data_IF_553923083731
#
_entry.id   IF_553923083731
#
_cell.length_a   1.000
_cell.length_b   1.000
_cell.length_c   1.000
_cell.angle_alpha   90.00
_cell.angle_beta   90.00
_cell.angle_gamma   90.00
#
_symmetry.space_group_name_H-M   'P 1'
#
loop_
_entity.id
_entity.type
_entity.pdbx_description
1 polymer ?
#
# COMPACT_ATOMS: atom_id res chain seq x y z
N UNK A 1 -5.48 -52.66 51.99
CA UNK A 1 -6.40 -52.06 52.02
C UNK A 1 -6.94 -50.89 52.48
N UNK A 2 -6.81 -49.70 51.97
CA UNK A 2 -7.32 -48.82 52.02
C UNK A 2 -6.64 -47.36 51.23
N UNK A 3 -7.27 -47.32 50.33
CA UNK A 3 -6.87 -46.58 48.73
C UNK A 3 -7.96 -45.10 49.47
N UNK A 4 -7.31 -43.76 48.80
CA UNK A 4 -8.14 -42.17 48.60
C UNK A 4 -7.10 -41.52 49.38
N UNK A 5 -6.96 -39.97 48.80
CA UNK A 5 -7.05 -39.76 47.63
C UNK A 5 -5.94 -38.65 47.59
N UNK A 6 -4.83 -38.40 46.43
CA UNK A 6 -4.11 -37.53 46.12
C UNK A 6 -4.67 -36.31 45.41
N UNK A 7 -5.20 -35.45 45.68
CA UNK A 7 -5.64 -33.91 45.16
C UNK A 7 -4.88 -33.83 44.00
N UNK A 8 -4.56 -33.56 43.06
CA UNK A 8 -3.45 -32.64 42.12
C UNK A 8 -4.32 -31.36 41.91
N UNK A 9 -4.34 -30.70 42.41
CA UNK A 9 -4.63 -29.11 41.82
C UNK A 9 -3.56 -28.59 40.48
N UNK A 10 -3.93 -29.08 39.53
CA UNK A 10 -3.80 -27.95 38.50
C UNK A 10 -3.95 -26.79 38.56
N UNK A 11 -3.24 -25.98 38.62
CA UNK A 11 -3.09 -24.38 38.39
C UNK A 11 -2.55 -24.58 36.99
N UNK A 12 -3.70 -24.38 36.22
CA UNK A 12 -3.70 -23.71 34.49
C UNK A 12 -3.78 -22.24 35.15
N UNK A 13 -2.35 -21.97 34.91
CA UNK A 13 -2.24 -20.48 34.67
C UNK A 13 -2.47 -20.35 33.25
N UNK A 14 -3.53 -20.05 32.40
CA UNK A 14 -3.68 -19.54 31.31
C UNK A 14 -3.00 -18.21 31.21
N UNK A 15 -1.98 -17.78 30.60
CA UNK A 15 -1.39 -16.02 30.65
C UNK A 15 -2.27 -15.81 29.95
N UNK A 16 -3.20 -15.26 30.54
CA UNK A 16 -4.11 -13.54 30.29
C UNK A 16 -2.80 -12.69 29.49
N UNK A 17 -2.72 -13.30 27.87
CA UNK A 17 -2.03 -12.50 27.27
C UNK A 17 -3.18 -11.08 26.73
N UNK A 18 -3.49 -9.90 27.88
CA UNK A 18 -3.84 -8.71 27.39
C UNK A 18 -3.06 -8.23 26.00
N UNK A 19 -4.25 -8.53 25.02
CA UNK A 19 -4.03 -8.14 23.71
C UNK A 19 -4.40 -7.05 23.85
N UNK A 20 -2.76 -5.81 23.92
CA UNK A 20 -3.07 -4.46 23.84
C UNK A 20 -4.17 -4.19 22.44
N UNK A 21 -5.35 -3.42 22.98
CA UNK A 21 -5.77 -3.51 20.98
C UNK A 21 -4.54 -2.08 20.37
N UNK A 22 -4.30 -2.88 18.97
CA UNK A 22 -3.80 -2.05 18.55
C UNK A 22 -4.43 -1.82 16.62
N UNK A 23 -4.13 -0.85 15.93
CA UNK A 23 -4.63 -0.42 14.73
C UNK A 23 -3.67 -1.26 13.91
N UNK A 24 -4.45 -1.78 12.89
CA UNK A 24 -3.88 -2.19 11.88
C UNK A 24 -2.21 -1.67 10.90
N UNK A 25 -1.47 -2.70 10.88
CA UNK A 25 -0.81 -1.79 9.90
C UNK A 25 -0.92 -2.74 8.22
N UNK A 26 -0.30 -1.65 7.59
CA UNK A 26 -0.46 -2.45 6.14
C UNK A 26 0.55 -3.90 6.14
N UNK A 27 -0.29 -5.07 5.73
CA UNK A 27 0.50 -6.10 4.97
C UNK A 27 1.96 -6.24 4.69
N UNK A 28 3.10 -6.82 4.80
CA UNK A 28 4.48 -6.84 4.03
C UNK A 28 4.87 -7.67 3.63
N UNK A 29 3.64 -8.42 3.57
CA UNK A 29 4.49 -10.06 2.63
C UNK A 29 4.68 -9.82 0.91
N UNK A 30 6.36 -10.20 1.00
CA UNK A 30 6.49 -10.25 -0.48
C UNK A 30 6.08 -11.20 -1.72
N UNK A 31 5.81 -12.19 -0.76
CA UNK A 31 5.10 -13.28 -1.79
C UNK A 31 3.70 -12.73 -2.10
N UNK A 32 2.77 -12.00 -1.43
CA UNK A 32 1.55 -11.53 -2.03
C UNK A 32 0.95 -9.91 -2.50
N UNK A 33 2.50 -9.90 -3.28
CA UNK A 33 2.42 -8.85 -4.09
C UNK A 33 1.27 -8.70 -4.93
N UNK A 34 0.57 -7.52 -5.39
CA UNK A 34 -0.51 -7.87 -6.74
C UNK A 34 -0.24 -6.45 -7.39
N UNK A 35 0.64 -6.15 -8.12
CA UNK A 35 0.76 -5.49 -9.05
C UNK A 35 1.30 -5.35 -10.57
N UNK A 36 1.03 -4.50 -11.10
CA UNK A 36 1.44 -4.63 -12.50
C UNK A 36 2.25 -3.79 -12.64
N UNK A 37 3.38 -4.25 -12.66
CA UNK A 37 4.90 -3.84 -12.23
C UNK A 37 6.02 -3.81 -14.17
N UNK A 38 6.19 -2.85 -14.41
CA UNK A 38 7.26 -2.59 -15.75
C UNK A 38 8.22 -2.14 -15.29
N UNK A 39 9.59 -3.17 -15.20
CA UNK A 39 10.69 -2.58 -14.97
C UNK A 39 11.48 -2.01 -16.80
N UNK A 40 12.22 -0.82 -15.93
CA UNK A 40 13.21 -0.03 -17.40
C UNK A 40 14.20 -0.21 -16.99
N UNK A 41 14.99 -0.65 -17.81
CA UNK A 41 16.58 -0.53 -17.18
C UNK A 41 17.57 -0.58 -18.25
N UNK A 42 18.04 0.65 -18.15
CA UNK A 42 19.48 1.05 -18.73
C UNK A 42 20.44 -0.33 -18.80
N UNK A 43 20.60 -0.54 -20.01
CA UNK A 43 22.05 -1.64 -19.80
C UNK A 43 22.86 -0.89 -20.74
N UNK A 44 23.32 -0.09 -20.71
CA UNK A 44 24.55 1.09 -21.32
C UNK A 44 25.76 0.60 -20.63
N UNK A 45 25.66 0.40 -18.85
CA UNK A 45 26.89 0.43 -18.19
C UNK A 45 26.30 -1.21 -17.42
N UNK A 46 27.57 -1.83 -17.11
CA UNK A 46 27.55 -3.09 -16.34
C UNK A 46 26.34 -3.62 -15.39
N UNK A 47 25.63 -4.01 -15.87
CA UNK A 47 23.87 -4.01 -14.72
C UNK A 47 23.88 -5.37 -13.82
N UNK A 48 25.12 -6.28 -13.16
CA UNK A 48 24.95 -7.25 -12.22
C UNK A 48 24.02 -7.42 -11.70
N UNK A 49 24.47 -6.50 -10.86
CA UNK A 49 23.69 -6.00 -9.54
C UNK A 49 22.37 -5.33 -9.81
N UNK A 50 21.89 -4.93 -10.79
CA UNK A 50 20.42 -4.69 -11.39
C UNK A 50 19.90 -5.91 -11.27
N UNK A 51 20.01 -6.57 -12.07
CA UNK A 51 19.06 -7.90 -12.44
C UNK A 51 18.86 -8.98 -10.67
N UNK A 52 20.41 -9.21 -10.21
CA UNK A 52 20.15 -9.43 -8.87
C UNK A 52 19.04 -8.95 -7.68
N UNK A 53 19.07 -7.71 -8.09
CA UNK A 53 18.05 -6.65 -7.23
C UNK A 53 16.70 -7.06 -7.66
N UNK A 54 16.24 -7.26 -8.82
CA UNK A 54 15.18 -7.44 -9.49
C UNK A 54 14.75 -8.61 -8.94
N UNK A 55 15.97 -9.87 -9.17
CA UNK A 55 15.49 -11.28 -8.98
C UNK A 55 15.34 -11.36 -7.70
N UNK A 56 15.79 -10.32 -6.00
CA UNK A 56 15.24 -10.37 -5.13
C UNK A 56 13.71 -9.59 -4.81
N UNK A 57 13.59 -8.37 -5.58
CA UNK A 57 11.88 -8.18 -4.71
C UNK A 57 11.26 -9.10 -4.72
N UNK A 58 10.88 -10.00 -5.32
CA UNK A 58 9.84 -11.09 -5.39
C UNK A 58 9.97 -12.34 -4.24
N UNK A 59 9.36 -12.69 -3.15
CA UNK A 59 9.25 -13.76 -2.34
C UNK A 59 9.58 -14.88 -3.29
N UNK A 60 10.07 -15.81 -2.54
CA UNK A 60 10.44 -17.56 -3.12
C UNK A 60 8.58 -18.03 -3.94
N UNK A 61 7.66 -17.41 -2.79
CA UNK A 61 6.03 -18.64 -3.38
C UNK A 61 5.53 -17.06 -3.80
N UNK A 62 6.21 -16.18 -4.78
CA UNK A 62 5.29 -15.17 -5.62
C UNK A 62 4.30 -15.57 -6.63
N UNK A 63 3.63 -15.13 -7.12
CA UNK A 63 2.46 -15.20 -8.19
C UNK A 63 2.90 -14.41 -9.03
N UNK A 64 3.27 -14.76 -10.35
CA UNK A 64 3.86 -13.89 -11.41
C UNK A 64 2.73 -14.27 -12.66
N UNK A 65 1.79 -13.70 -12.97
CA UNK A 65 1.14 -14.14 -14.05
C UNK A 65 -0.38 -13.75 -14.20
N UNK A 66 -1.07 -14.62 -14.60
CA UNK A 66 -2.69 -14.28 -14.19
C UNK A 66 -3.24 -15.60 -13.87
N UNK A 67 -4.45 -15.85 -13.94
CA UNK A 67 -5.36 -17.19 -13.63
C UNK A 67 -5.24 -17.77 -12.50
N UNK A 68 -4.20 -17.56 -11.27
CA UNK A 68 -4.15 -18.61 -10.16
C UNK A 68 -5.58 -18.05 -9.26
N UNK A 69 -5.66 -19.46 -8.55
CA UNK A 69 -6.99 -19.43 -7.36
C UNK A 69 -7.09 -18.55 -6.43
N UNK A 70 -5.74 -18.05 -5.90
CA UNK A 70 -5.57 -16.61 -5.51
C UNK A 70 -5.27 -15.83 -5.96
N UNK A 71 -6.42 -14.89 -6.41
CA UNK A 71 -6.17 -13.65 -6.95
C UNK A 71 -5.06 -12.84 -6.86
N UNK A 72 -3.92 -12.65 -6.11
CA UNK A 72 -2.92 -12.16 -5.44
C UNK A 72 -1.73 -12.78 -6.40
N UNK A 73 -1.47 -11.95 -7.49
CA UNK A 73 -0.59 -12.61 -8.91
C UNK A 73 -0.23 -10.81 -8.92
N UNK A 74 1.58 -10.80 -9.31
CA UNK A 74 1.99 -9.56 -9.69
C UNK A 74 1.99 -9.76 -11.18
N UNK A 75 2.21 -9.07 -12.40
CA UNK A 75 2.46 -9.16 -13.71
C UNK A 75 3.53 -8.52 -14.02
N UNK A 76 4.79 -9.01 -14.75
CA UNK A 76 5.70 -7.82 -14.97
C UNK A 76 6.09 -7.78 -16.73
N UNK A 77 6.29 -6.56 -17.00
CA UNK A 77 6.91 -6.16 -18.18
C UNK A 77 8.26 -5.54 -17.79
N UNK A 78 9.39 -5.97 -19.09
CA UNK A 78 10.84 -5.87 -18.94
C UNK A 78 11.07 -4.79 -20.20
N UNK A 79 11.43 -3.79 -19.90
CA UNK A 79 12.19 -2.86 -20.85
C UNK A 79 13.92 -2.54 -21.08
N UNK A 80 14.54 -2.85 -21.61
CA UNK A 80 16.11 -2.82 -21.60
C UNK A 80 15.78 -1.97 -22.82
N UNK A 81 16.88 -0.36 -22.81
CA UNK A 81 17.19 0.82 -23.28
C UNK A 81 18.17 1.26 -23.28
N UNK A 82 19.12 0.99 -24.69
CA UNK A 82 20.62 1.63 -25.11
C UNK A 82 20.07 1.98 -26.38
N UNK A 83 21.16 2.27 -26.81
CA UNK A 83 21.38 2.05 -28.78
C UNK A 83 21.62 1.05 -29.52
N UNK A 84 21.97 0.13 -29.03
CA UNK A 84 21.85 -1.33 -29.54
C UNK A 84 21.49 -2.76 -28.86
N UNK A 85 20.34 -3.06 -29.44
CA UNK A 85 19.60 -4.02 -29.07
C UNK A 85 20.43 -5.45 -29.33
N UNK A 86 20.78 -6.40 -28.56
CA UNK A 86 21.32 -7.77 -28.90
C UNK A 86 19.79 -8.45 -28.22
N UNK A 87 18.82 -9.74 -29.29
CA UNK A 87 18.03 -10.23 -28.77
C UNK A 87 17.83 -11.24 -28.49
N UNK A 88 17.23 -11.47 -27.42
CA UNK A 88 15.99 -13.39 -26.86
C UNK A 88 14.93 -13.21 -26.50
N UNK A 89 14.01 -13.20 -27.06
CA UNK A 89 12.64 -13.69 -26.57
C UNK A 89 11.67 -12.48 -26.17
N UNK A 90 12.27 -11.65 -26.95
CA UNK A 90 11.27 -10.35 -26.35
C UNK A 90 11.12 -9.69 -27.45
N UNK A 91 9.45 -8.56 -27.73
CA UNK A 91 8.81 -8.09 -29.27
C UNK A 91 10.07 -6.82 -29.42
N UNK A 92 10.91 -7.09 -30.12
CA UNK A 92 11.48 -6.07 -30.92
C UNK A 92 10.46 -4.73 -31.17
N UNK A 93 10.36 -3.56 -30.30
CA UNK A 93 9.74 -2.73 -31.30
C UNK A 93 10.80 -1.96 -31.89
N UNK A 94 10.92 -1.72 -33.30
CA UNK A 94 11.52 -0.42 -34.26
C UNK A 94 10.62 0.80 -34.09
N UNK A 95 11.45 1.74 -32.92
CA UNK A 95 11.06 3.61 -33.48
C UNK A 95 12.47 3.89 -33.85
N UNK A 96 11.91 3.92 -35.36
CA UNK A 96 12.80 5.08 -36.36
C UNK A 96 14.28 4.31 -36.03
N UNK A 97 14.60 2.95 -36.11
CA UNK A 97 15.92 2.25 -36.85
C UNK A 97 16.51 2.42 -35.49
N UNK A 98 16.13 2.05 -34.18
CA UNK A 98 16.54 1.96 -33.11
C UNK A 98 15.71 0.15 -32.46
N UNK A 99 16.09 -0.70 -32.19
CA UNK A 99 15.80 -1.71 -31.25
C UNK A 99 15.65 -1.59 -30.20
N UNK A 100 14.60 -1.99 -29.41
CA UNK A 100 14.45 -2.27 -27.70
C UNK A 100 13.50 -3.44 -27.72
N UNK A 101 14.34 -3.88 -26.71
CA UNK A 101 13.55 -5.17 -25.94
C UNK A 101 12.33 -4.88 -25.17
N UNK A 102 11.28 -4.76 -25.56
CA UNK A 102 10.12 -4.83 -24.53
C UNK A 102 9.14 -6.55 -24.42
N UNK A 103 9.33 -7.20 -23.35
CA UNK A 103 8.47 -7.94 -22.78
C UNK A 103 7.13 -7.74 -21.85
N UNK A 104 5.72 -7.76 -22.05
CA UNK A 104 4.85 -7.23 -22.14
C UNK A 104 4.42 -8.26 -20.66
N UNK A 105 3.12 -7.74 -20.17
CA UNK A 105 2.69 -8.22 -19.19
C UNK A 105 1.84 -9.79 -19.42
N UNK A 106 1.90 -10.35 -20.37
CA UNK A 106 0.99 -11.46 -21.06
C UNK A 106 2.41 -12.15 -21.16
N UNK A 107 3.92 -11.70 -20.97
CA UNK A 107 5.19 -12.55 -21.41
C UNK A 107 5.31 -13.54 -20.37
N UNK A 108 5.25 -13.05 -19.24
CA UNK A 108 5.66 -13.95 -17.84
C UNK A 108 4.43 -15.06 -17.03
N UNK A 109 4.57 -16.09 -17.19
CA UNK A 109 3.46 -16.79 -16.53
C UNK A 109 3.78 -17.30 -15.41
N UNK A 110 5.11 -17.66 -14.82
CA UNK A 110 5.60 -17.60 -13.27
C UNK A 110 6.75 -17.26 -12.86
N UNK A 111 7.40 -17.32 -11.28
CA UNK A 111 8.48 -16.52 -11.42
C UNK A 111 9.52 -17.10 -11.08
N UNK A 112 9.56 -18.16 -11.93
CA UNK A 112 10.91 -19.27 -12.08
C UNK A 112 11.10 -18.39 -13.98
N UNK A 113 9.99 -18.28 -14.91
CA UNK A 113 9.95 -17.97 -15.94
C UNK A 113 10.79 -15.84 -16.24
N UNK A 114 10.42 -15.68 -15.45
CA UNK A 114 10.60 -14.18 -15.29
C UNK A 114 11.90 -14.17 -14.44
N UNK A 115 12.80 -14.90 -13.46
CA UNK A 115 14.15 -15.53 -13.04
C UNK A 115 14.83 -15.76 -14.45
N UNK A 116 14.52 -17.12 -14.91
CA UNK A 116 15.39 -17.38 -16.04
C UNK A 116 15.65 -16.38 -17.57
N UNK A 117 14.08 -15.43 -17.50
CA UNK A 117 14.25 -14.16 -18.20
C UNK A 117 15.79 -13.14 -17.99
N UNK A 118 15.66 -12.82 -16.92
CA UNK A 118 16.82 -11.79 -15.87
C UNK A 118 17.92 -12.24 -16.07
N UNK A 119 18.07 -13.74 -16.06
CA UNK A 119 19.71 -14.11 -15.86
C UNK A 119 20.14 -14.22 -17.42
N UNK A 120 19.23 -14.62 -18.22
CA UNK A 120 19.44 -14.48 -19.54
C UNK A 120 20.14 -13.01 -19.84
N UNK A 121 19.07 -11.78 -19.25
CA UNK A 121 19.53 -10.50 -19.45
C UNK A 121 20.56 -9.85 -18.89
N UNK A 122 21.00 -10.63 -17.85
CA UNK A 122 22.45 -10.20 -17.11
C UNK A 122 23.41 -11.09 -17.71
N UNK A 123 23.20 -12.05 -18.27
CA UNK A 123 24.59 -12.43 -19.21
C UNK A 123 24.40 -12.03 -20.90
N UNK A 124 23.44 -11.02 -21.47
CA UNK A 124 23.84 -10.64 -22.51
C UNK A 124 24.27 -9.62 -22.64
N UNK A 125 25.14 -8.77 -21.33
CA UNK A 125 26.30 -7.57 -21.40
C UNK A 125 25.41 -6.20 -21.30
N UNK A 126 26.30 -5.49 -21.24
CA UNK A 126 25.94 -4.26 -21.90
C UNK A 126 26.05 -3.74 -23.55
N UNK A 127 25.20 -3.27 -24.52
CA UNK A 127 24.68 -2.31 -25.83
C UNK A 127 24.84 -1.55 -25.71
N UNK A 128 25.81 -0.97 -26.40
CA UNK A 128 26.33 0.40 -26.85
C UNK A 128 26.08 1.55 -25.91
N UNK A 129 26.89 2.65 -25.56
CA UNK A 129 27.09 3.68 -25.00
C UNK A 129 26.06 4.91 -24.74
N UNK A 130 25.30 4.98 -25.34
CA UNK A 130 24.08 5.89 -25.38
C UNK A 130 22.70 5.68 -24.53
N UNK A 131 22.22 5.92 -23.80
CA UNK A 131 20.91 5.66 -23.22
C UNK A 131 20.06 6.86 -22.93
N UNK A 132 18.98 6.59 -23.47
CA UNK A 132 17.92 7.97 -23.92
C UNK A 132 16.44 6.76 -23.24
N UNK A 133 17.16 8.02 -22.14
CA UNK A 133 15.59 7.34 -20.36
C UNK A 133 14.38 7.77 -21.04
N UNK A 134 13.84 8.68 -21.89
CA UNK A 134 11.91 9.20 -22.66
C UNK A 134 11.85 8.19 -23.57
N UNK A 135 12.88 6.97 -24.07
CA UNK A 135 12.97 6.04 -24.71
C UNK A 135 11.54 4.91 -24.05
N UNK A 136 12.35 4.48 -22.90
CA UNK A 136 11.71 3.63 -22.13
C UNK A 136 10.79 3.85 -20.92
N UNK A 137 10.46 5.27 -20.47
CA UNK A 137 9.22 5.80 -20.40
C UNK A 137 7.94 6.17 -20.97
N UNK A 138 8.57 6.26 -22.21
CA UNK A 138 7.15 6.01 -23.87
C UNK A 138 6.75 5.40 -23.99
N UNK A 139 7.76 3.92 -23.91
CA UNK A 139 7.46 2.63 -23.88
C UNK A 139 6.50 1.65 -22.88
N UNK A 140 6.96 2.18 -21.72
CA UNK A 140 6.08 1.94 -20.76
C UNK A 140 4.32 2.45 -20.37
N UNK A 141 4.33 3.71 -20.56
CA UNK A 141 3.15 4.42 -21.50
C UNK A 141 2.26 3.93 -22.50
N UNK A 142 3.25 3.04 -23.66
CA UNK A 142 2.51 2.61 -24.40
C UNK A 142 1.96 0.87 -24.05
N UNK A 143 2.53 0.26 -22.98
CA UNK A 143 2.15 -1.15 -22.06
C UNK A 143 0.80 -0.74 -21.44
N UNK A 144 1.15 0.47 -20.63
CA UNK A 144 -0.52 0.72 -19.89
C UNK A 144 -1.63 1.09 -20.54
N UNK A 145 -0.97 2.25 -21.35
CA UNK A 145 -2.56 2.32 -22.34
C UNK A 145 -3.27 1.30 -22.96
N UNK A 146 -2.90 0.07 -23.06
CA UNK A 146 -2.84 -0.92 -23.44
C UNK A 146 -3.76 -2.25 -22.39
N UNK A 147 -3.56 -1.70 -21.06
CA UNK A 147 -4.29 -2.93 -20.32
C UNK A 147 -4.90 -2.16 -19.59
N UNK A 148 -6.29 -2.50 -19.48
CA UNK A 148 -7.59 -2.01 -19.00
C UNK A 148 -8.20 -2.89 -17.78
N UNK A 149 -7.75 -4.55 -18.13
CA UNK A 149 -7.63 -5.53 -17.00
C UNK A 149 -7.15 -4.80 -15.61
N UNK A 150 -7.78 -5.43 -14.83
CA UNK A 150 -7.47 -5.46 -13.49
C UNK A 150 -7.17 -3.78 -12.44
N UNK A 151 -8.20 -3.05 -12.56
CA UNK A 151 -8.40 -1.93 -12.18
C UNK A 151 -7.86 -1.48 -10.44
N UNK A 152 -8.28 -2.66 -9.42
CA UNK A 152 -7.58 -2.69 -8.08
C UNK A 152 -6.40 -2.77 -8.25
N UNK A 153 -5.36 -3.42 -9.22
CA UNK A 153 -3.68 -3.46 -8.94
C UNK A 153 -3.15 -2.64 -8.98
N UNK A 154 -2.45 -1.91 -8.55
CA UNK A 154 -1.66 -0.97 -8.78
C UNK A 154 -0.31 -0.81 -9.57
N UNK A 155 -0.35 0.04 -10.61
CA UNK A 155 0.69 0.43 -11.82
C UNK A 155 1.61 1.08 -11.35
N UNK A 156 2.87 0.62 -11.70
CA UNK A 156 4.42 0.57 -11.06
C UNK A 156 5.08 0.29 -12.02
N UNK A 157 6.04 2.18 -12.43
CA UNK A 157 6.94 2.09 -13.33
C UNK A 157 8.63 1.61 -12.43
N UNK A 158 8.89 0.94 -12.07
CA UNK A 158 10.47 0.90 -11.40
C UNK A 158 11.50 1.00 -13.00
N UNK A 159 12.52 2.39 -12.46
CA UNK A 159 13.39 2.81 -13.39
C UNK A 159 14.82 2.22 -13.06
N UNK A 160 15.83 1.99 -13.82
CA UNK A 160 17.20 1.59 -12.95
C UNK A 160 17.60 2.45 -14.85
N UNK A 161 18.41 3.17 -14.09
CA UNK A 161 19.04 4.45 -14.70
C UNK A 161 20.78 4.86 -14.40
N UNK A 162 21.53 5.32 -15.66
CA UNK A 162 22.34 5.81 -14.90
C UNK A 162 22.88 6.85 -15.78
N UNK A 163 22.29 7.20 -16.48
CA UNK A 163 21.94 8.69 -17.05
C UNK A 163 20.67 9.20 -17.31
N UNK A 164 20.23 10.40 -17.50
CA UNK A 164 19.07 11.32 -17.64
C UNK A 164 19.17 11.77 -19.46
N UNK A 165 19.63 11.30 -20.09
CA UNK A 165 19.61 11.79 -21.66
C UNK A 165 18.39 11.33 -22.20
N UNK A 166 18.27 12.47 -22.94
CA UNK A 166 16.95 12.36 -24.02
C UNK A 166 16.73 12.50 -25.24
N UNK A 167 15.79 11.42 -26.34
CA UNK A 167 16.00 11.80 -27.71
C UNK A 167 14.72 12.58 -28.01
N UNK A 168 13.63 12.69 -27.91
CA UNK A 168 12.36 13.53 -28.09
C UNK A 168 12.02 14.18 -27.29
N UNK A 169 11.45 13.74 -26.09
CA UNK A 169 10.58 14.60 -24.88
C UNK A 169 11.55 14.13 -23.31
N UNK A 170 11.37 15.07 -23.17
CA UNK A 170 11.92 15.31 -21.54
C UNK A 170 11.34 13.87 -20.45
N UNK A 171 12.22 13.57 -20.20
CA UNK A 171 11.93 11.97 -18.82
C UNK A 171 10.45 12.62 -18.06
N UNK A 172 10.97 13.85 -17.41
CA UNK A 172 10.28 13.85 -16.10
C UNK A 172 8.96 14.54 -16.69
N UNK A 173 8.47 15.21 -17.97
CA UNK A 173 7.36 15.29 -18.60
C UNK A 173 6.41 14.23 -18.85
N UNK A 174 6.89 13.02 -19.63
CA UNK A 174 6.30 11.39 -19.54
C UNK A 174 6.20 11.36 -18.07
N UNK A 175 6.59 11.12 -17.57
CA UNK A 175 7.09 10.57 -15.75
C UNK A 175 5.46 11.52 -15.20
N UNK A 176 5.70 12.59 -15.77
CA UNK A 176 4.42 13.59 -15.00
C UNK A 176 2.94 13.33 -15.73
N UNK A 177 3.24 12.93 -16.65
CA UNK A 177 1.79 12.41 -17.44
C UNK A 177 1.61 10.57 -16.20
N UNK A 178 2.41 9.84 -16.70
CA UNK A 178 2.35 8.46 -15.91
C UNK A 178 1.55 8.54 -14.50
N UNK A 179 2.39 9.43 -13.70
CA UNK A 179 1.97 10.02 -12.32
C UNK A 179 0.66 10.27 -12.62
N UNK A 180 0.38 11.13 -13.48
CA UNK A 180 -1.44 11.68 -13.20
C UNK A 180 -2.29 10.79 -13.82
N UNK A 181 -1.95 9.49 -14.16
CA UNK A 181 -2.80 8.34 -14.88
C UNK A 181 -3.22 7.33 -13.20
N UNK A 182 -2.20 7.76 -12.08
CA UNK A 182 -2.34 7.02 -11.15
C UNK A 182 -1.15 5.90 -10.91
N UNK A 183 -0.06 6.23 -11.60
CA UNK A 183 1.06 5.23 -11.72
C UNK A 183 1.97 5.37 -10.67
N UNK A 184 2.17 4.51 -9.92
CA UNK A 184 3.94 5.53 -9.20
C UNK A 184 4.89 4.70 -10.26
N UNK A 185 5.82 6.22 -9.92
CA UNK A 185 6.69 5.73 -10.64
C UNK A 185 7.99 5.90 -9.72
N UNK A 186 8.96 4.74 -9.55
CA UNK A 186 10.26 4.53 -8.87
C UNK A 186 11.79 4.42 -9.53
N UNK A 187 12.66 5.44 -9.57
CA UNK A 187 13.68 5.57 -9.88
C UNK A 187 14.70 5.03 -8.84
N UNK A 188 15.58 4.11 -9.44
CA UNK A 188 17.28 3.89 -8.93
C UNK A 188 18.30 4.24 -9.73
N UNK A 189 19.03 5.25 -9.49
CA UNK A 189 20.57 5.63 -9.96
C UNK A 189 21.39 4.90 -9.52
N UNK A 190 21.99 4.63 -10.83
CA UNK A 190 23.24 3.25 -10.76
C UNK A 190 24.95 3.91 -10.88
N UNK A 191 24.34 5.81 -11.14
CA UNK A 191 25.41 6.38 -11.07
C UNK A 191 26.40 6.47 -10.23
N UNK A 192 26.99 7.85 -10.66
CA UNK A 192 27.75 8.79 -9.40
C UNK A 192 27.41 10.18 -9.43
N UNK A 193 26.99 10.87 -10.54
CA UNK A 193 26.71 12.48 -10.91
C UNK A 193 25.53 12.96 -10.20
N UNK A 194 25.50 13.55 -9.68
CA UNK A 194 24.69 14.31 -8.51
C UNK A 194 23.63 14.89 -9.06
N UNK A 195 23.80 15.82 -10.51
CA UNK A 195 22.94 16.40 -11.16
C UNK A 195 21.85 15.40 -11.78
N UNK A 196 22.80 13.93 -12.35
CA UNK A 196 21.67 13.28 -13.33
C UNK A 196 20.90 12.74 -11.91
N UNK A 197 21.34 12.57 -10.36
CA UNK A 197 20.52 11.89 -9.67
C UNK A 197 19.47 13.05 -9.18
N UNK A 198 19.70 13.97 -9.21
CA UNK A 198 18.56 15.21 -8.88
C UNK A 198 17.70 14.74 -10.09
N UNK A 199 17.88 14.81 -11.32
CA UNK A 199 16.83 14.84 -12.40
C UNK A 199 16.17 14.12 -12.48
N UNK A 200 16.42 12.51 -11.88
CA UNK A 200 15.92 11.36 -12.02
C UNK A 200 14.70 11.34 -10.50
N UNK A 201 15.06 11.87 -9.74
CA UNK A 201 14.13 12.32 -8.50
C UNK A 201 12.85 13.36 -9.08
N UNK A 202 13.19 14.09 -9.89
CA UNK A 202 12.09 14.71 -10.29
C UNK A 202 11.14 13.63 -11.53
N UNK A 203 11.64 12.35 -11.84
CA UNK A 203 10.77 11.47 -12.60
C UNK A 203 9.79 10.86 -11.45
N UNK A 204 10.80 10.62 -10.19
CA UNK A 204 10.34 9.55 -9.40
C UNK A 204 8.61 10.13 -8.85
N UNK A 205 8.33 9.32 -8.28
CA UNK A 205 6.51 10.03 -7.18
C UNK A 205 7.45 10.32 -5.99
N UNK A 206 6.77 11.21 -5.23
CA UNK A 206 6.95 11.59 -3.88
C UNK A 206 7.73 10.62 -3.07
N UNK A 207 9.41 10.20 -2.87
CA UNK A 207 9.80 9.66 -1.44
C UNK A 207 9.83 8.49 -2.37
N UNK A 208 10.23 7.97 -3.89
CA UNK A 208 10.33 6.88 -4.54
C UNK A 208 11.43 7.05 -5.16
N UNK A 209 12.51 8.10 -4.95
CA UNK A 209 13.53 8.01 -5.68
C UNK A 209 15.21 7.62 -4.71
N UNK A 210 15.37 6.60 -5.08
CA UNK A 210 16.48 5.41 -4.55
C UNK A 210 18.13 5.59 -5.26
N UNK A 211 19.23 5.32 -4.71
CA UNK A 211 20.45 5.29 -4.68
C UNK A 211 20.68 3.76 -4.99
N UNK A 212 21.40 3.11 -6.23
CA UNK A 212 21.74 1.74 -6.08
C UNK A 212 22.72 1.40 -4.65
N UNK A 213 22.44 0.19 -3.91
CA UNK A 213 23.11 0.11 -2.52
C UNK A 213 23.18 -1.54 -2.25
N UNK A 214 23.70 -1.62 -1.23
CA UNK A 214 23.53 -2.83 -0.83
C UNK A 214 21.97 -3.32 -0.23
N UNK A 215 21.19 -2.46 -0.19
CA UNK A 215 20.00 -2.52 0.71
C UNK A 215 19.11 -2.30 0.06
N UNK A 216 18.98 -2.02 -1.50
CA UNK A 216 18.06 -1.59 -2.64
C UNK A 216 17.25 -2.63 -2.67
N UNK A 217 17.39 -3.98 -2.88
CA UNK A 217 16.47 -4.48 -2.75
C UNK A 217 15.26 -5.04 -1.71
N UNK A 218 15.83 -4.86 -0.75
CA UNK A 218 14.94 -4.55 0.73
C UNK A 218 14.16 -2.91 1.07
N UNK A 219 14.69 -2.13 -0.04
CA UNK A 219 14.23 -0.85 -0.20
C UNK A 219 13.03 -0.76 -1.28
N UNK A 220 13.56 -1.48 -2.13
CA UNK A 220 12.09 -1.52 -3.20
C UNK A 220 11.07 -2.73 -2.59
N UNK A 221 11.44 -3.76 -1.87
CA UNK A 221 10.54 -4.36 -1.15
C UNK A 221 9.76 -3.65 -0.16
N UNK A 222 10.33 -2.65 0.53
CA UNK A 222 9.27 -1.81 1.10
C UNK A 222 8.70 -0.94 0.23
N UNK A 223 9.08 -0.36 -0.26
CA UNK A 223 8.43 0.56 -1.92
C UNK A 223 7.04 -0.20 -2.51
N UNK A 224 7.56 -1.30 -2.88
CA UNK A 224 6.29 -2.26 -3.27
C UNK A 224 5.14 -2.50 -2.57
N UNK A 225 5.34 -2.85 -1.49
CA UNK A 225 4.50 -2.91 -0.39
C UNK A 225 3.68 -2.24 0.39
N UNK A 226 4.59 -1.00 0.16
CA UNK A 226 3.79 0.59 0.43
C UNK A 226 2.55 0.58 -0.82
N UNK A 227 2.79 0.52 -1.89
CA UNK A 227 2.39 1.16 -3.10
C UNK A 227 1.27 0.47 -2.85
N UNK A 228 1.42 -0.86 -2.44
CA UNK A 228 0.11 -2.32 -2.46
C UNK A 228 -0.54 -2.15 -1.48
N UNK A 229 -0.61 -0.72 -0.91
CA UNK A 229 -1.06 -0.92 0.46
C UNK A 229 -2.11 0.46 0.28
N UNK A 230 -3.49 0.71 -0.14
CA UNK A 230 -4.25 2.06 -0.92
C UNK A 230 -6.03 1.92 -0.46
N UNK A 231 -6.70 2.10 -0.97
CA UNK A 231 -7.74 2.65 -0.52
C UNK A 231 -8.38 1.96 -1.92
N UNK A 232 -9.41 1.35 -2.22
CA UNK A 232 -11.03 1.82 -3.52
C UNK A 232 -11.67 3.16 -3.48
N UNK A 233 -11.60 3.20 -4.39
CA UNK A 233 -12.32 4.55 -4.90
C UNK A 233 -13.69 4.83 -3.91
N UNK A 234 -14.07 6.10 -3.46
CA UNK A 234 -15.09 6.29 -2.78
C UNK A 234 -14.23 6.21 -0.91
N UNK A 235 -12.63 5.67 -1.19
CA UNK A 235 -12.65 5.97 0.49
C UNK A 235 -11.52 7.03 0.44
N UNK A 236 -11.25 7.64 1.05
CA UNK A 236 -9.96 8.81 0.90
C UNK A 236 -9.04 8.10 1.55
N UNK A 237 -7.84 7.69 0.91
CA UNK A 237 -6.43 7.11 1.59
C UNK A 237 -5.84 8.88 2.25
N UNK A 238 -5.73 8.93 3.50
CA UNK A 238 -5.50 10.47 4.15
C UNK A 238 -3.80 9.72 4.82
N UNK A 239 -2.86 10.33 4.53
CA UNK A 239 -1.35 10.31 4.71
C UNK A 239 -0.62 9.98 5.70
N UNK A 240 -1.67 8.86 6.63
CA UNK A 240 -1.50 8.73 7.99
C UNK A 240 -0.96 6.62 7.49
N UNK A 241 0.38 7.00 6.31
CA UNK A 241 0.48 5.15 6.14
C UNK A 241 0.88 3.97 7.39
N UNK A 242 0.73 4.43 8.90
CA UNK A 242 0.71 4.14 9.96
C UNK A 242 -0.25 3.38 10.26
N UNK A 243 -1.50 3.61 9.78
CA UNK A 243 -2.56 2.68 9.73
C UNK A 243 -3.44 1.97 9.07
N UNK A 244 -3.02 1.11 8.45
CA UNK A 244 -3.47 -0.13 7.70
C UNK A 244 -4.49 -0.17 7.57
N UNK A 245 -5.34 0.96 7.15
CA UNK A 245 -7.19 1.26 6.93
C UNK A 245 -7.20 2.42 6.24
N UNK A 246 -8.54 2.37 5.79
CA UNK A 246 -9.39 3.07 5.00
C UNK A 246 -10.40 4.18 5.70
N UNK A 247 -10.72 5.31 5.64
CA UNK A 247 -11.34 6.31 6.27
C UNK A 247 -12.60 6.75 5.08
N UNK A 248 -13.42 7.32 5.73
CA UNK A 248 -14.88 7.85 5.25
C UNK A 248 -15.51 8.81 5.81
N UNK A 249 -15.52 9.97 5.28
CA UNK A 249 -16.43 11.40 5.95
C UNK A 249 -17.77 11.22 4.86
N UNK A 250 -18.97 10.85 5.89
CA UNK A 250 -20.06 10.89 4.57
C UNK A 250 -20.84 11.89 4.77
N UNK A 251 -20.57 12.81 5.63
CA UNK A 251 -21.12 14.09 5.49
C UNK A 251 -22.26 14.46 6.20
N UNK A 252 -22.60 13.74 6.21
CA UNK A 252 -24.34 13.47 7.14
C UNK A 252 -24.20 13.30 8.82
N UNK A 253 -24.98 13.71 9.77
CA UNK A 253 -25.43 13.47 11.22
C UNK A 253 -26.30 12.28 11.36
N UNK A 254 -26.07 11.78 11.94
CA UNK A 254 -26.64 10.47 13.04
C UNK A 254 -26.74 10.64 14.37
N UNK A 255 -27.82 9.56 15.18
CA UNK A 255 -27.79 9.15 16.10
C UNK A 255 -26.31 8.18 16.00
N UNK A 256 -26.07 7.73 17.09
CA UNK A 256 -24.89 6.30 17.29
C UNK A 256 -25.52 4.96 16.49
N UNK A 257 -26.93 4.87 16.84
CA UNK A 257 -26.69 3.60 16.47
C UNK A 257 -27.52 4.33 15.10
N UNK A 258 -27.43 5.18 14.14
CA UNK A 258 -27.57 4.99 12.74
C UNK A 258 -26.40 5.45 11.84
N UNK A 259 -25.51 5.96 12.98
CA UNK A 259 -24.16 5.82 12.54
C UNK A 259 -23.14 4.67 12.24
N UNK A 260 -23.49 3.86 13.21
CA UNK A 260 -22.80 2.42 12.93
C UNK A 260 -23.54 1.55 12.14
N UNK A 261 -24.66 1.65 11.70
CA UNK A 261 -26.03 1.23 11.08
C UNK A 261 -25.23 1.54 9.25
N UNK A 262 -25.34 2.65 9.36
CA UNK A 262 -24.54 3.03 8.00
C UNK A 262 -22.68 2.70 7.96
N UNK A 263 -22.27 2.48 8.92
CA UNK A 263 -20.91 2.28 8.23
C UNK A 263 -20.78 0.86 8.31
N UNK A 264 -21.58 -0.02 8.85
CA UNK A 264 -21.52 -1.68 8.38
C UNK A 264 -22.88 -1.71 7.51
N UNK A 265 -23.06 -0.97 6.34
CA UNK A 265 -23.98 -1.01 5.36
C UNK A 265 -23.38 -0.87 3.96
N UNK A 266 -21.95 -0.09 3.74
CA UNK A 266 -21.60 0.43 2.88
C UNK A 266 -20.86 -0.68 1.61
N UNK A 267 -21.47 -1.72 1.93
CA UNK A 267 -21.01 -2.95 1.01
C UNK A 267 -19.29 -3.61 1.18
N UNK A 268 -18.99 -3.36 2.23
CA UNK A 268 -17.27 -3.78 2.80
C UNK A 268 -17.07 -3.90 3.74
N UNK A 269 -16.01 -4.55 4.54
CA UNK A 269 -16.33 -4.68 5.87
C UNK A 269 -15.95 -3.44 6.66
N UNK A 270 -16.34 -2.13 7.30
CA UNK A 270 -16.50 -1.83 8.09
C UNK A 270 -17.01 -1.11 9.27
N UNK A 271 -16.69 -0.32 9.56
CA UNK A 271 -17.26 -0.12 11.12
C UNK A 271 -17.08 1.56 11.63
N UNK A 272 -17.77 2.08 12.09
CA UNK A 272 -17.32 3.52 13.01
C UNK A 272 -15.45 3.44 13.25
N UNK A 273 -15.20 4.53 12.90
CA UNK A 273 -13.50 4.51 13.30
C UNK A 273 -12.94 4.36 14.80
N UNK A 274 -12.24 3.26 15.22
CA UNK A 274 -11.89 2.68 15.98
C UNK A 274 -10.72 4.35 17.13
N UNK A 275 -10.38 3.76 18.11
CA UNK A 275 -9.38 4.78 18.73
C UNK A 275 -8.50 4.00 19.60
N UNK A 276 -7.71 3.21 19.07
CA UNK A 276 -6.84 2.59 20.20
C UNK A 276 -6.03 3.54 21.27
N UNK A 277 -5.50 4.27 20.43
CA UNK A 277 -4.76 5.17 21.24
C UNK A 277 -4.97 6.62 20.65
N UNK A 278 -4.37 7.25 21.47
CA UNK A 278 -4.32 9.14 21.67
C UNK A 278 -3.69 9.93 20.33
N UNK A 279 -2.84 8.98 19.44
CA UNK A 279 -2.21 9.26 17.78
C UNK A 279 -3.39 9.36 17.00
N UNK A 280 -4.29 8.10 16.87
CA UNK A 280 -5.57 7.68 16.18
C UNK A 280 -6.49 8.40 16.20
N UNK A 281 -6.75 8.79 17.80
CA UNK A 281 -7.73 10.09 17.97
C UNK A 281 -7.64 11.27 17.91
N UNK A 282 -6.53 11.85 17.79
CA UNK A 282 -6.22 13.12 17.62
C UNK A 282 -6.40 13.43 16.05
N UNK A 283 -5.66 12.24 14.97
CA UNK A 283 -6.06 11.61 13.49
C UNK A 283 -7.36 11.86 13.10
N UNK A 284 -8.06 10.84 13.78
CA UNK A 284 -9.79 10.96 13.47
C UNK A 284 -10.06 12.45 13.00
N UNK A 285 -9.68 13.03 14.53
CA UNK A 285 -10.54 14.53 14.81
C UNK A 285 -9.60 15.64 14.02
N UNK A 286 -8.56 15.08 13.12
CA UNK A 286 -7.89 16.16 11.98
C UNK A 286 -8.68 16.23 10.88
N UNK A 287 -9.00 14.67 10.54
CA UNK A 287 -9.35 13.67 9.73
C UNK A 287 -10.82 14.49 9.32
N UNK A 288 -11.55 13.95 10.08
CA UNK A 288 -12.98 14.80 10.09
C UNK A 288 -13.11 16.62 9.76
N UNK A 289 -12.11 17.34 10.55
CA UNK A 289 -11.83 18.52 10.15
C UNK A 289 -11.56 19.42 8.89
N UNK A 290 -10.83 18.52 8.07
CA UNK A 290 -10.43 18.77 6.94
C UNK A 290 -11.12 18.48 5.75
N UNK A 291 -12.54 18.16 6.08
CA UNK A 291 -13.44 18.57 5.02
C UNK A 291 -14.40 19.56 5.08
N UNK A 292 -14.65 20.26 6.20
CA UNK A 292 -15.73 21.50 6.04
C UNK A 292 -14.70 22.57 6.88
N UNK A 293 -15.41 23.46 6.36
CA UNK A 293 -14.54 24.84 6.94
C UNK A 293 -15.61 25.62 8.73
N UNK A 294 -16.07 24.73 8.70
CA UNK A 294 -17.37 24.93 10.08
C UNK A 294 -16.09 23.94 11.06
N UNK A 295 -15.50 24.29 12.08
CA UNK A 295 -15.41 23.14 12.77
C UNK A 295 -16.09 22.07 13.70
N UNK A 296 -15.94 20.98 13.45
CA UNK A 296 -16.68 19.92 14.14
C UNK A 296 -16.08 19.38 15.46
N UNK A 297 -17.06 20.02 16.37
CA UNK A 297 -16.78 19.94 17.64
C UNK A 297 -17.36 18.53 18.27
N UNK A 298 -18.07 17.84 17.58
CA UNK A 298 -18.01 16.43 18.38
C UNK A 298 -18.91 15.63 16.89
N UNK A 299 -18.21 14.26 17.17
CA UNK A 299 -18.24 13.21 16.75
C UNK A 299 -18.95 11.53 17.26
N UNK A 300 -19.11 10.69 16.32
CA UNK A 300 -19.34 9.65 17.10
C UNK A 300 -18.46 8.47 16.43
N UNK A 301 -17.16 7.82 17.41
CA UNK A 301 -16.46 6.89 17.37
C UNK A 301 -17.20 5.58 17.17
N UNK A 302 -16.32 4.63 17.71
CA UNK A 302 -16.69 3.23 17.42
C UNK A 302 -16.94 2.56 18.55
N UNK A 303 -17.10 3.48 19.88
CA UNK A 303 -16.97 3.17 20.80
C UNK A 303 -18.46 2.67 21.73
N UNK A 304 -19.10 1.44 21.70
CA UNK A 304 -20.19 0.96 22.39
C UNK A 304 -20.01 0.14 23.95
N UNK A 305 -20.94 0.45 24.45
CA UNK A 305 -21.01 -0.26 25.51
C UNK A 305 -21.78 -1.79 25.47
N UNK A 306 -21.45 -2.90 26.08
CA UNK A 306 -22.20 -4.11 25.89
C UNK A 306 -21.95 -4.74 27.62
N UNK A 307 -23.29 -4.80 27.82
CA UNK A 307 -23.30 -5.49 29.56
C UNK A 307 -22.46 -4.94 30.48
N UNK A 308 -22.22 -3.07 30.37
CA UNK A 308 -21.54 -2.66 31.32
C UNK A 308 -20.13 -2.84 30.99
N UNK A 309 -20.00 -3.48 29.52
CA UNK A 309 -18.24 -3.11 29.44
C UNK A 309 -18.20 -2.30 28.29
N UNK A 310 -17.05 -1.81 27.98
CA UNK A 310 -16.81 -0.85 26.64
C UNK A 310 -15.81 -1.71 25.98
N UNK A 311 -16.28 -2.01 24.55
CA UNK A 311 -15.87 -1.91 23.03
C UNK A 311 -15.74 -1.55 22.36
N UNK A 312 -14.62 -1.62 21.42
CA UNK A 312 -14.83 -1.12 20.03
C UNK A 312 -15.48 -1.88 18.85
N UNK A 313 -16.61 -0.95 17.97
CA UNK A 313 -17.08 -1.38 17.25
C UNK A 313 -16.12 -2.06 16.05
N UNK A 314 -16.93 -3.48 15.03
CA UNK A 314 -16.17 -4.38 14.58
C UNK A 314 -17.13 -4.34 13.18
N UNK A 315 -16.57 -4.77 12.22
CA UNK A 315 -17.13 -5.57 10.60
C UNK A 315 -18.26 -6.32 11.84
N UNK A 316 -19.41 -5.83 10.26
CA UNK A 316 -20.21 -7.16 10.31
C UNK A 316 -19.81 -8.51 10.51
N UNK A 317 -20.41 -9.40 11.75
CA UNK A 317 -19.65 -10.68 12.09
C UNK A 317 -18.83 -10.95 12.56
N UNK A 318 -17.82 -9.86 13.17
CA UNK A 318 -16.73 -10.24 13.52
C UNK A 318 -17.03 -9.41 15.29
N UNK A 319 -16.71 -10.14 15.90
CA UNK A 319 -16.38 -10.25 17.27
C UNK A 319 -16.00 -8.35 17.64
N UNK A 320 -16.74 -8.06 18.73
CA UNK A 320 -16.04 -6.72 19.56
C UNK A 320 -15.24 -6.82 19.97
N UNK A 321 -14.25 -5.99 20.07
CA UNK A 321 -12.90 -5.39 20.53
C UNK A 321 -12.90 -4.48 22.32
N UNK A 322 -12.44 -5.61 23.37
CA UNK A 322 -12.38 -4.89 24.71
C UNK A 322 -11.49 -2.98 24.48
N UNK A 323 -12.04 -2.60 25.37
CA UNK A 323 -11.74 -1.41 25.65
C UNK A 323 -10.38 -1.66 26.01
N UNK A 324 -8.76 -1.27 25.57
CA UNK A 324 -7.83 -1.36 26.42
C UNK A 324 -8.19 0.06 27.41
N UNK A 325 -7.39 0.41 28.96
CA UNK A 325 -6.90 1.06 29.49
C UNK A 325 -6.01 2.17 29.31
N UNK A 326 -5.23 1.32 28.29
CA UNK A 326 -4.14 2.22 27.72
C UNK A 326 -4.56 3.27 26.24
N UNK A 327 -5.90 3.17 25.77
CA UNK A 327 -6.33 4.00 25.23
C UNK A 327 -7.10 5.01 25.69
N UNK A 328 -7.58 4.83 27.00
CA UNK A 328 -8.47 6.18 27.71
C UNK A 328 -9.00 5.45 28.53
N UNK A 329 -9.48 6.24 29.32
CA UNK A 329 -11.07 5.97 30.17
C UNK A 329 -12.25 6.53 29.84
N UNK A 330 -13.18 5.96 30.20
CA UNK A 330 -15.14 6.39 30.48
C UNK A 330 -15.41 6.54 31.90
N UNK A 331 -15.88 7.65 32.56
CA UNK A 331 -16.81 7.96 33.54
C UNK A 331 -17.83 6.98 33.81
N UNK A 332 -18.31 6.99 32.62
CA UNK A 332 -19.38 6.43 32.91
C UNK A 332 -19.79 4.75 32.70
N UNK A 333 -20.22 3.62 32.84
CA UNK A 333 -20.39 2.74 33.11
C UNK A 333 -21.41 2.01 31.63
N UNK A 334 -22.41 3.10 31.12
CA UNK A 334 -23.38 3.31 30.48
C UNK A 334 -23.90 3.72 29.48
N UNK A 335 -24.63 3.53 28.28
CA UNK A 335 -24.87 4.69 27.30
C UNK A 335 -23.75 4.91 26.45
N UNK A 336 -24.21 6.05 25.52
CA UNK A 336 -22.97 6.78 24.31
C UNK A 336 -21.94 7.25 24.67
N UNK A 337 -21.16 7.20 23.92
CA UNK A 337 -19.91 7.91 23.93
C UNK A 337 -18.99 8.76 22.53
N UNK A 338 -19.18 10.38 22.86
CA UNK A 338 -18.99 10.85 21.67
C UNK A 338 -17.27 11.13 21.91
N UNK A 339 -16.47 11.73 20.98
CA UNK A 339 -15.27 12.70 20.83
C UNK A 339 -15.90 14.19 21.05
N UNK A 340 -15.79 14.76 22.03
CA UNK A 340 -16.28 16.15 22.31
C UNK A 340 -14.82 17.20 22.04
N UNK A 341 -14.46 17.83 21.59
CA UNK A 341 -13.71 19.57 21.97
C UNK A 341 -14.08 20.43 22.76
N UNK A 342 -13.59 20.30 23.83
CA UNK A 342 -13.26 20.93 24.92
C UNK A 342 -13.28 22.27 25.06
N UNK A 343 -13.29 23.60 25.84
CA UNK A 343 -12.82 25.31 25.67
C UNK A 343 -11.26 24.90 26.16
N UNK A 344 -10.26 23.83 26.23
CA UNK A 344 -9.18 23.70 26.94
C UNK A 344 -8.51 23.30 25.32
N UNK A 345 -8.99 22.96 24.45
CA UNK A 345 -8.65 22.69 23.18
C UNK A 345 -8.39 21.09 23.07
N UNK A 346 -8.52 20.42 23.82
CA UNK A 346 -8.43 18.52 24.27
C UNK A 346 -9.73 18.26 23.47
N UNK A 347 -9.36 17.16 22.88
CA UNK A 347 -10.21 15.99 22.28
C UNK A 347 -10.67 14.76 23.41
N UNK A 348 -12.31 14.80 23.87
CA UNK A 348 -12.02 13.25 24.74
C UNK A 348 -13.67 12.91 24.46
N UNK A 349 -12.95 11.65 25.01
CA UNK A 349 -14.37 10.71 25.12
C UNK A 349 -15.14 11.28 26.11
N UNK A 350 -16.62 11.89 25.71
CA UNK A 350 -17.35 11.95 26.86
C UNK A 350 -19.35 11.38 26.69
N UNK A 351 -19.19 10.72 27.93
CA UNK A 351 -20.49 10.35 27.76
C UNK A 351 -21.60 11.51 27.68
N UNK A 352 -22.65 11.28 26.91
CA UNK A 352 -23.26 11.71 25.62
C UNK A 352 -24.63 11.10 25.64
N UNK A 353 -26.03 11.66 25.30
CA UNK A 353 -27.20 10.85 24.70
C UNK A 353 -27.14 10.59 23.42
N UNK A 354 -27.69 8.94 23.35
CA UNK A 354 -27.36 8.50 22.24
C UNK A 354 -28.31 8.89 21.21
N UNK A 355 -29.22 10.05 21.25
CA UNK A 355 -29.95 10.86 20.69
C UNK A 355 -29.84 11.84 19.75
N UNK A 356 -28.54 12.46 19.75
CA UNK A 356 -27.32 13.36 19.88
C UNK A 356 -27.21 13.34 18.26
N UNK A 357 -27.18 13.92 17.13
CA UNK A 357 -26.99 14.28 15.22
C UNK A 357 -25.48 14.92 15.49
N UNK A 358 -24.90 13.77 15.28
CA UNK A 358 -23.40 14.22 15.32
C UNK A 358 -22.87 13.53 14.00
N UNK A 359 -21.83 13.86 13.31
CA UNK A 359 -20.91 13.54 12.29
C UNK A 359 -20.37 12.28 12.57
N UNK A 360 -19.77 11.60 11.73
CA UNK A 360 -18.70 9.97 12.18
C UNK A 360 -18.36 10.16 11.16
N UNK A 361 -17.12 8.81 11.31
CA UNK A 361 -16.20 8.17 10.21
C UNK A 361 -16.66 7.05 10.53
N UNK A 362 -16.17 6.13 9.33
CA UNK A 362 -16.21 5.12 9.24
C UNK A 362 -14.71 4.62 8.60
N UNK A 363 -14.67 3.20 9.20
CA UNK A 363 -12.92 2.93 8.58
C UNK A 363 -13.31 1.52 8.11
N UNK A 364 -12.24 1.01 7.66
CA UNK A 364 -12.61 -0.36 7.15
C UNK A 364 -10.89 -0.53 6.95
N UNK A 365 -10.31 -1.86 6.38
CA UNK A 365 -9.36 -2.66 6.49
C UNK A 365 -8.76 -1.77 5.02
N UNK A 366 -7.59 -1.59 4.71
CA UNK A 366 -6.80 -0.79 3.13
C UNK A 366 -6.35 -2.38 2.52
N UNK A 367 -6.45 -1.89 1.45
CA UNK A 367 -6.00 -3.14 0.29
C UNK A 367 -4.60 -3.25 0.53
N UNK A 368 -4.30 -4.51 0.61
CA UNK A 368 -2.32 -5.20 0.57
C UNK A 368 -2.19 -6.28 0.75
N UNK A 369 -1.00 -6.39 0.66
CA UNK A 369 -0.60 -7.63 0.79
C UNK A 369 -1.39 -9.27 1.66
N UNK A 370 -1.63 -8.78 2.28
CA UNK A 370 -2.60 -9.55 3.47
C UNK A 370 -4.30 -9.42 3.08
N UNK A 371 -4.52 -8.56 3.05
CA UNK A 371 -6.36 -7.58 2.85
C UNK A 371 -6.41 -7.38 1.00
N UNK A 372 -6.35 -9.20 -0.15
CA UNK A 372 -7.05 -8.35 -1.14
C UNK A 372 -8.03 -7.64 -1.29
N UNK A 373 -8.16 -6.98 -1.93
CA UNK A 373 -9.36 -6.17 -2.62
C UNK A 373 -9.70 -6.37 -3.91
N UNK A 374 -11.00 -6.69 -4.46
CA UNK A 374 -11.14 -7.04 -5.91
C UNK A 374 -11.73 -5.85 -6.71
#
# INVERSE_FOLDING_TARGET
>A
MKIWQLVTVLLVLAPSALSVSQDRLCGNDKNNLWLDLILIVDNSQPTDSIYETISGIFGPQSQIGTHYEDPRSSRVAIITYNNEATTVGILERFVRNKIFQIAQFSTFKSLDQLKTELTVLKNSGTSGNESYLDTGLSSAQAILNKTEDRMNYKKVVLVFASTYDLLYDRPDYIAHALKSNGVTVITVYTGNDKTVKGQLKNVASDGFAFQMSANTTTDLQNALTTVNCFCTDSWTWTQYKHFGICMLYPGVKGNQKSAHKYCKSLGLPSNLATEFNEDKRKFNYKFINSFDDDSINSYWNGLTCENSTWYWDQPKGQPLVPLDSSSGSISASTGCVADVKHSDGSVKWTPISCSNLFYFLCEAKACDTDNYCD
#
